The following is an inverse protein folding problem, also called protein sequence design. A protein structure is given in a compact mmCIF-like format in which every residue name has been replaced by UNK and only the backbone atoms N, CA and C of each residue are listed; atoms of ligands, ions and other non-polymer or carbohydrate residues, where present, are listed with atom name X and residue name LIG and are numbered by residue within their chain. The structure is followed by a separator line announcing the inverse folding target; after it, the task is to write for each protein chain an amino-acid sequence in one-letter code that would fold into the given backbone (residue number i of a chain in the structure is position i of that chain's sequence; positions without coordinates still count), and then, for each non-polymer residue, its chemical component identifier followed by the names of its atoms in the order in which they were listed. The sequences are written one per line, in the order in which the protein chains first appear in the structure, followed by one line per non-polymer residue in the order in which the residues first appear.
data_IF_716758794864
#
_entry.id   IF_716758794864
#
_cell.length_a   1.000
_cell.length_b   1.000
_cell.length_c   1.000
_cell.angle_alpha   90.00
_cell.angle_beta   90.00
_cell.angle_gamma   90.00
#
_symmetry.space_group_name_H-M   'P 1'
#
loop_
_entity.id
_entity.type
_entity.pdbx_description
1 polymer ?
#
# COMPACT_ATOMS: atom_id res chain seq x y z
N UNK A 1 55.69 0.60 66.03
CA UNK A 1 54.27 -0.90 66.25
C UNK A 1 53.18 0.14 66.14
N UNK A 2 52.55 0.16 65.05
CA UNK A 2 51.83 0.94 64.55
C UNK A 2 50.47 0.04 64.46
N UNK A 3 49.01 0.12 65.13
CA UNK A 3 48.08 -0.53 65.21
C UNK A 3 47.10 0.19 64.52
N UNK A 4 46.78 -0.39 63.28
CA UNK A 4 45.72 0.38 62.66
C UNK A 4 44.63 -0.40 62.73
N UNK A 5 43.74 0.11 63.60
CA UNK A 5 42.35 -0.18 64.13
C UNK A 5 41.30 -0.12 62.21
N UNK A 6 40.67 -1.37 62.17
CA UNK A 6 39.58 -1.41 61.12
C UNK A 6 38.71 -1.26 61.26
N UNK A 7 37.87 -0.45 61.21
CA UNK A 7 36.16 -0.03 61.47
C UNK A 7 35.61 -0.93 60.86
N UNK A 8 35.32 -1.96 61.91
CA UNK A 8 34.36 -2.57 60.77
C UNK A 8 32.52 -1.48 61.16
N UNK A 9 32.18 -2.03 59.91
CA UNK A 9 31.10 -1.10 59.14
C UNK A 9 29.95 -2.47 59.65
N UNK A 10 28.97 -2.03 60.75
CA UNK A 10 28.22 -2.91 60.35
C UNK A 10 27.08 -3.12 58.97
N UNK A 11 26.91 -3.94 58.23
CA UNK A 11 26.38 -4.06 57.16
C UNK A 11 24.53 -4.40 57.99
N UNK A 12 23.41 -3.34 57.97
CA UNK A 12 22.26 -3.16 57.87
C UNK A 12 21.49 -4.33 57.40
N UNK A 13 21.21 -5.81 57.45
CA UNK A 13 20.66 -6.20 57.07
C UNK A 13 19.08 -6.06 56.20
N UNK A 14 18.92 -6.51 55.37
CA UNK A 14 17.26 -5.53 54.61
C UNK A 14 16.64 -6.67 55.28
N UNK A 15 15.09 -5.94 55.69
CA UNK A 15 13.85 -6.80 56.31
C UNK A 15 13.53 -7.45 55.05
N UNK A 16 13.05 -8.31 54.91
CA UNK A 16 11.85 -9.60 54.22
C UNK A 16 10.56 -8.62 53.64
N UNK A 17 10.47 -7.65 54.35
CA UNK A 17 9.24 -6.82 54.46
C UNK A 17 10.12 -5.68 53.54
N UNK A 18 11.05 -5.08 53.82
CA UNK A 18 11.32 -3.89 53.07
C UNK A 18 11.62 -4.36 51.80
N UNK A 19 11.99 -5.67 51.16
CA UNK A 19 12.11 -6.20 49.70
C UNK A 19 11.01 -6.18 49.08
N UNK A 20 9.93 -6.72 50.10
CA UNK A 20 8.36 -7.51 49.43
C UNK A 20 7.81 -5.57 48.99
N UNK A 21 8.13 -4.87 50.00
CA UNK A 21 7.37 -3.53 49.74
C UNK A 21 7.79 -2.60 48.11
N UNK A 22 8.80 -2.75 48.37
CA UNK A 22 9.85 -2.23 46.84
C UNK A 22 9.41 -2.89 45.54
N UNK A 23 9.60 -4.48 45.46
CA UNK A 23 9.28 -5.30 44.53
C UNK A 23 7.56 -5.04 44.16
N UNK A 24 6.90 -4.43 44.86
CA UNK A 24 4.96 -4.56 45.43
C UNK A 24 5.15 -3.13 44.26
N UNK A 25 5.63 -2.22 44.86
CA UNK A 25 5.53 -0.82 44.16
C UNK A 25 6.07 -0.91 42.54
N UNK A 26 7.20 -1.53 42.42
CA UNK A 26 8.11 -1.50 41.13
C UNK A 26 6.57 -2.10 40.16
N UNK A 27 6.18 -3.47 40.60
CA UNK A 27 5.20 -3.90 40.11
C UNK A 27 3.86 -3.27 39.62
N UNK A 28 3.50 -2.59 40.12
CA UNK A 28 2.60 -1.18 39.95
C UNK A 28 2.90 -0.58 39.37
N UNK A 29 3.81 0.29 39.22
CA UNK A 29 4.96 0.43 38.42
C UNK A 29 4.77 0.35 36.72
N UNK A 30 5.54 -0.63 37.00
CA UNK A 30 5.74 -1.23 35.74
C UNK A 30 4.16 -1.68 34.87
N UNK A 31 3.02 -2.15 35.73
CA UNK A 31 2.00 -2.41 35.38
C UNK A 31 0.86 -1.40 34.93
N UNK A 32 1.16 -0.14 35.96
CA UNK A 32 0.78 1.21 34.97
C UNK A 32 1.26 2.01 33.50
N UNK A 33 2.69 1.42 33.56
CA UNK A 33 3.48 2.28 32.26
C UNK A 33 3.35 1.64 30.94
N UNK A 34 3.45 -0.13 31.25
CA UNK A 34 3.68 -1.05 30.16
C UNK A 34 2.25 -0.58 29.25
N UNK A 35 1.32 -0.43 29.80
CA UNK A 35 0.08 -0.18 28.33
C UNK A 35 0.70 1.12 27.89
N UNK A 36 0.51 2.02 28.71
CA UNK A 36 0.47 4.00 28.10
C UNK A 36 1.75 3.57 27.15
N UNK A 37 2.95 2.88 27.58
CA UNK A 37 4.39 2.71 26.55
C UNK A 37 3.87 1.73 25.08
N UNK A 38 2.91 1.23 24.78
CA UNK A 38 2.50 0.28 24.18
C UNK A 38 1.68 1.46 22.99
N UNK A 39 0.78 2.00 23.86
CA UNK A 39 -0.39 3.05 23.25
C UNK A 39 0.69 4.14 22.82
N UNK A 40 1.69 4.62 23.63
CA UNK A 40 2.67 5.65 22.73
C UNK A 40 3.35 4.99 21.45
N UNK A 41 3.54 3.66 21.68
CA UNK A 41 4.34 3.23 20.57
C UNK A 41 3.49 3.15 18.70
N UNK A 42 2.08 2.55 19.66
CA UNK A 42 1.26 2.42 18.56
C UNK A 42 1.00 3.76 17.85
N UNK A 43 1.00 5.21 18.66
CA UNK A 43 0.41 6.09 17.81
C UNK A 43 1.95 7.21 17.17
N UNK A 44 3.16 6.58 17.14
CA UNK A 44 3.85 7.03 16.62
C UNK A 44 4.07 6.03 15.56
N UNK A 45 3.94 4.77 15.71
CA UNK A 45 4.26 4.22 14.12
C UNK A 45 2.58 4.79 13.32
N UNK A 46 1.54 4.87 13.57
CA UNK A 46 0.48 5.27 13.16
C UNK A 46 0.88 6.53 12.69
N UNK A 47 1.61 7.69 13.00
CA UNK A 47 1.79 9.01 12.93
C UNK A 47 3.06 8.84 11.38
N UNK A 48 3.95 7.69 11.74
CA UNK A 48 5.14 7.67 10.43
C UNK A 48 4.08 6.80 9.04
N UNK A 49 2.95 5.57 9.10
CA UNK A 49 2.37 5.41 8.01
C UNK A 49 1.53 6.26 7.94
N UNK A 50 1.14 7.61 8.73
CA UNK A 50 0.55 9.01 7.93
C UNK A 50 1.59 9.44 6.70
N UNK A 51 3.04 9.94 7.71
CA UNK A 51 3.67 10.52 7.18
C UNK A 51 4.31 10.16 5.73
N UNK A 52 4.41 8.78 5.72
CA UNK A 52 4.40 7.84 4.38
C UNK A 52 3.41 8.52 3.57
N UNK A 53 2.60 8.15 3.45
CA UNK A 53 1.40 8.34 2.64
C UNK A 53 1.94 9.87 2.08
N UNK A 54 1.55 10.90 2.91
CA UNK A 54 1.88 12.37 2.54
C UNK A 54 3.38 12.48 1.63
N UNK A 55 4.20 11.83 1.86
CA UNK A 55 5.13 11.81 0.96
C UNK A 55 5.29 10.93 -0.65
N UNK A 56 4.10 9.64 -0.38
CA UNK A 56 4.07 9.48 -1.61
C UNK A 56 2.79 10.41 -2.21
N UNK A 57 1.60 11.00 -1.66
CA UNK A 57 0.93 11.83 -2.23
C UNK A 57 2.12 13.33 -2.74
N UNK A 58 2.72 13.89 -2.08
CA UNK A 58 4.11 15.13 -2.61
C UNK A 58 4.61 14.26 -3.94
N UNK A 59 4.90 12.95 -4.24
CA UNK A 59 5.58 12.62 -4.76
C UNK A 59 4.53 11.99 -5.96
N UNK A 60 3.65 12.26 -6.19
CA UNK A 60 2.49 12.32 -7.05
C UNK A 60 2.32 13.40 -7.52
N UNK A 61 2.26 14.59 -6.96
CA UNK A 61 2.19 15.66 -7.28
C UNK A 61 3.01 16.31 -7.75
N UNK A 62 4.61 16.04 -7.66
CA UNK A 62 6.07 16.54 -8.37
C UNK A 62 5.89 15.85 -9.45
N UNK A 63 5.43 14.63 -9.86
CA UNK A 63 5.67 14.02 -11.10
C UNK A 63 3.76 14.83 -11.68
N UNK A 64 3.07 14.73 -11.10
CA UNK A 64 1.74 15.86 -12.08
C UNK A 64 2.42 16.75 -12.46
N UNK A 65 3.11 17.52 -11.62
CA UNK A 65 3.60 19.33 -11.95
C UNK A 65 4.50 18.97 -13.43
N UNK A 66 5.44 17.56 -12.75
CA UNK A 66 6.59 17.69 -14.32
C UNK A 66 5.55 17.30 -15.82
N UNK A 67 4.63 16.26 -15.31
CA UNK A 67 4.10 15.61 -16.87
C UNK A 67 2.69 16.24 -17.18
N UNK A 68 2.19 17.03 -16.66
CA UNK A 68 0.64 17.46 -16.27
C UNK A 68 -0.55 16.50 -15.76
N UNK A 69 -0.14 15.45 -15.69
CA UNK A 69 -1.02 14.21 -15.69
C UNK A 69 -0.46 13.99 -14.67
N UNK A 70 -1.37 12.67 -13.73
CA UNK A 70 -1.04 11.99 -11.95
C UNK A 70 -0.48 10.99 -13.01
N UNK A 71 0.78 10.30 -12.38
CA UNK A 71 1.00 8.85 -12.67
C UNK A 71 0.08 7.97 -12.74
N UNK A 72 0.01 7.37 -14.09
CA UNK A 72 -0.98 5.61 -14.13
C UNK A 72 -0.27 5.21 -13.15
N UNK A 73 -1.42 4.09 -12.30
CA UNK A 73 -1.67 3.31 -12.21
C UNK A 73 -0.80 2.15 -12.47
N UNK A 74 -0.93 1.72 -13.76
CA UNK A 74 0.29 1.09 -14.65
C UNK A 74 -0.03 1.15 -16.04
N UNK A 75 1.22 0.70 -16.43
CA UNK A 75 1.88 0.74 -17.80
C UNK A 75 2.09 -0.30 -18.51
N UNK A 76 1.32 -0.75 -19.39
CA UNK A 76 0.99 -1.93 -20.41
C UNK A 76 1.36 -3.25 -19.10
N UNK A 77 0.08 -3.53 -18.07
CA UNK A 77 -0.13 -4.23 -17.55
C UNK A 77 -0.44 -5.84 -18.18
N UNK A 78 0.47 -7.01 -17.86
CA UNK A 78 -0.40 -8.38 -18.04
C UNK A 78 -1.51 -8.42 -17.77
N UNK A 79 -2.65 -7.04 -19.05
CA UNK A 79 -4.05 -7.35 -18.01
C UNK A 79 -4.88 -8.45 -19.21
N UNK A 80 -6.25 -9.18 -18.59
CA UNK A 80 -7.44 -10.08 -18.66
C UNK A 80 -7.87 -10.08 -19.88
N UNK A 81 -7.91 -9.37 -21.07
CA UNK A 81 -8.47 -8.67 -21.43
C UNK A 81 -7.76 -8.39 -22.83
N UNK A 82 -7.32 -9.29 -24.02
CA UNK A 82 -6.61 -8.83 -25.27
C UNK A 82 -7.29 -8.00 -25.98
N UNK A 83 -6.94 -7.48 -26.04
CA UNK A 83 -7.43 -5.35 -26.95
C UNK A 83 -8.21 -4.53 -26.18
N UNK A 84 -8.23 -5.05 -24.70
CA UNK A 84 -9.23 -3.77 -24.31
C UNK A 84 -8.59 -2.82 -23.05
N UNK A 85 -7.47 -3.20 -22.81
CA UNK A 85 -6.55 -1.73 -21.43
C UNK A 85 -5.45 -1.58 -22.32
N UNK A 86 -5.09 -2.07 -23.96
CA UNK A 86 -4.02 -1.37 -24.12
C UNK A 86 -4.34 -0.46 -24.56
N UNK A 87 -3.86 0.66 -25.32
CA UNK A 87 -3.95 1.65 -25.94
C UNK A 87 -3.98 0.92 -27.67
N UNK A 88 -5.04 1.46 -28.63
CA UNK A 88 -5.09 0.98 -29.64
C UNK A 88 -3.69 0.50 -31.31
N UNK A 89 -2.43 1.25 -29.98
CA UNK A 89 -1.01 0.93 -30.57
C UNK A 89 -0.14 -0.29 -30.38
N UNK A 90 -1.52 -1.12 -29.27
CA UNK A 90 -0.46 -2.55 -28.61
C UNK A 90 -0.85 -3.88 -29.25
N UNK A 91 -0.95 -3.88 -30.20
CA UNK A 91 -1.69 -5.18 -31.21
C UNK A 91 0.04 -5.91 -30.78
N UNK A 92 1.15 -5.61 -30.63
CA UNK A 92 2.25 -6.55 -30.42
C UNK A 92 2.58 -6.41 -28.86
N UNK A 93 2.66 -7.67 -28.05
CA UNK A 93 3.02 -7.92 -27.36
C UNK A 93 4.07 -7.65 -26.62
N UNK A 94 4.05 -6.16 -25.66
CA UNK A 94 4.83 -5.32 -25.20
C UNK A 94 4.09 -5.24 -23.45
N UNK A 95 4.28 -6.44 -22.96
CA UNK A 95 3.78 -6.04 -21.36
C UNK A 95 4.97 -5.35 -20.62
N UNK A 96 5.00 -4.50 -19.64
CA UNK A 96 6.09 -3.90 -18.98
C UNK A 96 5.54 -3.96 -17.45
N UNK A 97 4.40 -4.07 -16.93
CA UNK A 97 4.29 -4.43 -15.76
C UNK A 97 4.84 -2.91 -14.28
N UNK A 98 4.81 -1.88 -15.35
CA UNK A 98 5.31 -0.59 -14.65
C UNK A 98 4.69 -0.43 -13.63
N UNK A 99 4.25 0.10 -12.40
CA UNK A 99 3.49 0.98 -11.44
C UNK A 99 3.93 1.73 -11.02
N UNK A 100 2.82 2.83 -10.97
CA UNK A 100 2.58 4.33 -10.31
C UNK A 100 3.65 4.37 -9.26
N UNK A 101 3.91 3.19 -8.34
CA UNK A 101 5.16 3.48 -7.48
C UNK A 101 6.49 3.19 -7.52
N UNK A 102 6.85 2.73 -8.60
CA UNK A 102 8.25 2.64 -9.76
C UNK A 102 8.06 4.09 -10.69
N UNK A 103 7.07 5.00 -10.77
CA UNK A 103 7.46 6.55 -11.55
C UNK A 103 7.46 7.41 -10.67
N UNK A 104 6.83 7.33 -9.59
CA UNK A 104 7.35 8.21 -8.27
C UNK A 104 8.33 8.29 -7.43
N UNK A 105 9.31 7.02 -7.86
CA UNK A 105 10.69 6.87 -7.04
C UNK A 105 11.67 8.21 -7.43
N UNK A 106 12.16 9.02 -8.44
CA UNK A 106 12.95 9.74 -8.14
C UNK A 106 12.20 10.96 -7.12
N UNK A 107 11.02 11.23 -7.08
CA UNK A 107 10.45 12.19 -6.41
C UNK A 107 10.46 11.97 -5.03
N UNK A 108 10.99 10.27 -4.16
CA UNK A 108 10.95 10.09 -3.33
C UNK A 108 12.53 9.86 -2.63
N UNK A 109 13.38 10.12 -3.40
CA UNK A 109 14.58 10.09 -3.04
C UNK A 109 14.97 9.35 -3.22
N UNK A 110 14.60 8.11 -4.51
CA UNK A 110 15.06 6.72 -4.80
C UNK A 110 15.79 6.77 -6.28
N UNK A 111 16.39 7.87 -6.38
CA UNK A 111 16.47 8.52 -7.98
C UNK A 111 17.67 7.28 -8.32
N UNK A 112 18.54 6.92 -7.87
CA UNK A 112 19.86 5.59 -7.60
C UNK A 112 19.03 4.60 -8.03
N UNK A 113 17.79 3.77 -7.36
CA UNK A 113 17.03 2.49 -7.69
C UNK A 113 16.25 2.87 -9.16
N UNK A 114 15.48 4.18 -9.50
CA UNK A 114 15.37 4.76 -10.89
C UNK A 114 16.30 4.45 -12.22
N UNK A 115 17.23 5.04 -11.95
CA UNK A 115 18.63 4.91 -13.14
C UNK A 115 18.59 3.43 -13.53
N UNK A 116 18.74 2.62 -12.40
CA UNK A 116 19.11 1.31 -12.49
C UNK A 116 17.43 0.36 -13.25
N UNK A 117 16.67 1.31 -13.77
CA UNK A 117 15.41 0.37 -14.36
C UNK A 117 15.62 0.24 -15.98
N UNK A 118 15.34 -0.86 -16.54
CA UNK A 118 15.43 -0.40 -17.63
C UNK A 118 13.46 -0.25 -18.60
N UNK A 119 13.42 0.68 -18.35
CA UNK A 119 11.51 0.89 -18.76
C UNK A 119 11.65 0.13 -20.04
N UNK A 120 12.13 -0.17 -21.01
CA UNK A 120 12.28 -0.91 -22.72
C UNK A 120 11.51 -2.11 -21.66
N UNK A 121 11.77 -2.62 -20.86
CA UNK A 121 11.85 -4.21 -20.50
C UNK A 121 10.92 -4.31 -19.50
N UNK A 122 10.79 -5.71 -19.21
CA UNK A 122 8.80 -5.81 -18.05
C UNK A 122 9.84 -5.51 -16.70
N UNK A 123 8.82 -4.99 -16.14
CA UNK A 123 9.34 -5.24 -14.62
C UNK A 123 9.10 -6.33 -13.71
N UNK A 124 8.45 -7.72 -14.39
CA UNK A 124 7.75 -8.58 -13.91
C UNK A 124 7.02 -9.87 -14.72
N UNK A 125 7.40 -10.73 -14.13
CA UNK A 125 6.56 -12.05 -15.38
C UNK A 125 5.42 -12.24 -15.23
N UNK A 126 4.48 -11.35 -14.23
CA UNK A 126 2.70 -11.42 -14.86
C UNK A 126 2.13 -10.95 -16.26
N UNK A 127 1.26 -12.02 -16.41
CA UNK A 127 1.05 -11.56 -17.34
C UNK A 127 -0.66 -12.84 -17.46
N UNK A 128 -1.32 -12.15 -17.42
CA UNK A 128 -2.97 -12.69 -17.48
C UNK A 128 -3.64 -12.87 -18.91
N UNK A 129 -4.91 -14.02 -19.41
CA UNK A 129 -4.93 -14.35 -20.70
C UNK A 129 -4.45 -14.90 -21.62
N UNK A 130 -5.40 -14.35 -23.09
CA UNK A 130 -4.17 -14.37 -24.34
C UNK A 130 -2.75 -14.35 -24.91
N UNK A 131 -2.55 -12.88 -23.48
CA UNK A 131 -0.95 -12.55 -24.13
C UNK A 131 0.16 -13.13 -23.63
N UNK A 132 0.96 -13.30 -24.17
CA UNK A 132 2.50 -14.27 -23.89
C UNK A 132 3.01 -13.67 -22.78
N UNK A 133 3.40 -14.27 -21.99
CA UNK A 133 4.05 -14.24 -20.67
C UNK A 133 5.20 -13.51 -21.11
N UNK A 134 5.73 -12.13 -20.38
CA UNK A 134 6.99 -12.09 -20.55
C UNK A 134 8.10 -12.90 -20.44
N UNK A 135 9.13 -12.83 -21.31
CA UNK A 135 10.12 -14.22 -21.04
C UNK A 135 11.06 -13.82 -20.07
N UNK A 136 11.89 -14.70 -19.03
CA UNK A 136 12.30 -14.47 -17.93
C UNK A 136 13.47 -13.68 -18.43
N UNK A 137 14.26 -13.91 -19.59
CA UNK A 137 15.38 -13.05 -20.19
C UNK A 137 15.33 -11.45 -20.40
N UNK A 138 14.07 -11.40 -20.47
CA UNK A 138 13.65 -9.95 -20.52
C UNK A 138 13.41 -9.35 -19.44
N UNK A 139 12.65 -9.72 -18.50
CA UNK A 139 12.81 -9.04 -17.19
C UNK A 139 13.53 -9.28 -15.90
N UNK A 140 14.99 -9.96 -16.84
CA UNK A 140 16.06 -10.34 -15.92
C UNK A 140 16.46 -9.45 -14.93
N UNK A 141 17.19 -8.06 -15.59
CA UNK A 141 17.66 -7.02 -15.00
C UNK A 141 16.62 -6.08 -14.50
N UNK A 142 15.62 -5.65 -14.51
CA UNK A 142 14.69 -4.86 -13.80
C UNK A 142 14.34 -6.18 -12.16
N UNK A 143 13.76 -7.34 -12.60
CA UNK A 143 14.09 -8.04 -11.33
C UNK A 143 15.19 -8.32 -10.72
N UNK A 144 16.58 -8.16 -11.02
CA UNK A 144 17.47 -8.20 -10.01
C UNK A 144 17.44 -6.82 -9.40
N UNK A 145 16.91 -5.99 -10.05
CA UNK A 145 17.43 -4.62 -9.35
C UNK A 145 15.90 -4.81 -8.05
N UNK A 146 14.72 -5.19 -8.43
CA UNK A 146 13.55 -5.02 -7.55
C UNK A 146 13.28 -6.05 -6.33
N UNK A 147 14.09 -7.32 -6.95
CA UNK A 147 13.58 -8.44 -6.17
C UNK A 147 13.85 -8.04 -4.66
N UNK A 148 13.30 -8.09 -3.89
CA UNK A 148 13.27 -8.18 -1.97
C UNK A 148 13.70 -6.64 -1.61
N UNK A 149 13.84 -5.90 -2.56
CA UNK A 149 14.18 -4.31 -2.63
C UNK A 149 13.06 -3.83 -1.08
N UNK A 150 13.33 -3.56 -0.01
CA UNK A 150 12.16 -3.08 0.75
C UNK A 150 12.74 -1.66 0.83
N UNK A 151 11.58 -0.66 0.68
CA UNK A 151 11.36 0.57 0.88
C UNK A 151 10.86 1.31 2.08
N UNK A 152 11.25 1.93 2.97
CA UNK A 152 10.63 1.80 3.85
C UNK A 152 9.35 2.91 3.94
N UNK A 153 9.42 3.77 2.91
CA UNK A 153 8.20 4.65 2.51
C UNK A 153 7.13 4.12 2.24
N UNK A 154 7.40 2.35 1.41
CA UNK A 154 6.52 1.87 1.17
C UNK A 154 5.82 0.75 1.74
N UNK A 155 6.15 0.96 3.35
CA UNK A 155 6.17 -0.19 4.38
C UNK A 155 5.63 0.53 5.84
N UNK A 156 4.11 0.30 5.82
CA UNK A 156 3.98 0.52 7.68
C UNK A 156 4.22 0.08 8.73
N UNK A 157 4.92 0.69 9.67
CA UNK A 157 5.44 0.02 10.49
C UNK A 157 4.82 -0.44 11.86
N UNK A 158 3.32 -0.44 11.38
CA UNK A 158 2.33 -1.12 12.33
C UNK A 158 2.34 -2.84 11.34
N UNK A 159 2.66 -2.62 10.37
CA UNK A 159 2.86 -3.78 9.32
C UNK A 159 3.58 -4.71 9.66
N UNK A 160 3.99 -5.37 10.63
CA UNK A 160 5.36 -6.01 11.20
C UNK A 160 5.67 -7.49 9.67
N UNK A 161 4.66 -7.58 8.95
CA UNK A 161 4.64 -8.48 7.60
C UNK A 161 5.77 -8.22 6.86
N UNK A 162 7.22 -8.81 6.40
CA UNK A 162 8.10 -9.14 5.74
C UNK A 162 7.62 -9.93 4.96
N UNK A 163 7.06 -9.78 4.07
CA UNK A 163 6.26 -11.18 3.28
C UNK A 163 6.56 -10.63 1.97
N UNK A 164 8.07 -10.73 1.21
CA UNK A 164 8.25 -11.29 -0.21
C UNK A 164 7.40 -11.57 -0.65
N UNK A 165 6.33 -11.45 -1.70
CA UNK A 165 5.99 -12.57 -2.28
C UNK A 165 6.83 -14.20 -3.06
N UNK A 166 6.15 -14.96 -2.85
CA UNK A 166 6.87 -16.29 -3.05
C UNK A 166 5.75 -16.74 -4.16
N UNK A 167 4.80 -15.73 -4.65
CA UNK A 167 4.11 -16.76 -5.67
C UNK A 167 4.80 -16.96 -6.97
N UNK A 168 4.96 -18.39 -6.38
CA UNK A 168 5.50 -19.26 -7.85
C UNK A 168 4.53 -20.35 -8.63
N UNK A 169 2.86 -19.56 -8.38
CA UNK A 169 2.45 -20.60 -8.97
C UNK A 169 1.92 -20.29 -10.48
N UNK A 170 1.35 -21.32 -10.92
CA UNK A 170 1.58 -21.47 -12.13
C UNK A 170 0.12 -20.49 -13.30
N UNK A 171 -0.56 -19.85 -12.03
CA UNK A 171 -1.48 -18.52 -12.80
C UNK A 171 -0.75 -17.74 -13.02
N UNK A 172 -0.27 -16.73 -14.39
CA UNK A 172 0.59 -16.27 -14.91
C UNK A 172 0.27 -14.74 -14.33
N UNK A 173 -0.75 -14.20 -13.96
CA UNK A 173 -1.20 -13.21 -13.56
C UNK A 173 -1.49 -13.07 -11.88
N UNK A 174 -1.46 -13.50 -11.08
CA UNK A 174 -0.70 -13.15 -9.59
C UNK A 174 0.66 -13.81 -9.24
N UNK A 175 1.14 -13.71 -10.65
CA UNK A 175 2.91 -14.64 -10.65
C UNK A 175 3.74 -13.05 -10.49
N UNK A 176 4.65 -13.39 -8.93
CA UNK A 176 5.85 -12.47 -8.67
C UNK A 176 6.71 -13.46 -7.81
N UNK A 177 7.67 -13.21 -8.35
CA UNK A 177 9.08 -14.32 -7.79
C UNK A 177 10.13 -13.46 -6.79
N UNK A 178 9.93 -13.08 -5.54
CA UNK A 178 10.40 -12.36 -4.70
C UNK A 178 10.24 -10.71 -4.99
N UNK A 179 9.58 -10.21 -5.10
CA UNK A 179 9.09 -8.97 -4.96
C UNK A 179 8.71 -8.83 -3.31
N UNK A 180 8.89 -7.38 -3.32
CA UNK A 180 8.41 -7.28 -1.84
C UNK A 180 6.89 -6.65 -1.83
N UNK A 181 5.15 -6.58 -0.76
CA UNK A 181 4.72 -6.17 -0.92
C UNK A 181 4.80 -5.05 -0.29
N UNK A 182 3.39 -4.42 -0.65
CA UNK A 182 3.72 -2.52 0.22
C UNK A 182 2.21 -2.82 1.25
N UNK A 183 2.53 -1.49 1.99
CA UNK A 183 1.52 -0.94 2.46
C UNK A 183 0.39 -0.21 1.96
N UNK A 184 1.40 -0.07 0.90
CA UNK A 184 0.39 1.33 0.57
C UNK A 184 -0.37 0.73 -1.36
N UNK A 185 -1.74 1.07 -1.29
CA UNK A 185 -2.18 0.62 -2.68
C UNK A 185 -3.18 1.81 -3.13
N UNK A 186 -2.92 1.44 -4.59
CA UNK A 186 -3.90 2.57 -5.34
C UNK A 186 -4.61 1.59 -5.89
N UNK A 187 -6.10 3.05 -5.54
CA UNK A 187 -7.50 2.61 -5.29
C UNK A 187 -8.17 2.23 -6.83
N UNK A 188 -9.08 1.41 -7.79
CA UNK A 188 -9.80 1.81 -8.65
C UNK A 188 -11.44 1.34 -7.93
N UNK A 189 -12.20 2.30 -8.70
CA UNK A 189 -13.45 1.86 -8.41
C UNK A 189 -14.47 0.89 -8.55
N UNK A 190 -13.23 0.22 -9.51
CA UNK A 190 -13.80 -1.28 -9.95
C UNK A 190 -12.91 -1.79 -11.02
N UNK A 191 -13.35 -3.44 -10.84
CA UNK A 191 -11.76 -3.95 -11.14
C UNK A 191 -11.89 -4.30 -13.19
N UNK A 192 -11.01 -4.32 -13.07
CA UNK A 192 -10.41 -4.99 -15.18
C UNK A 192 -10.81 -5.95 -15.66
N UNK A 193 -11.40 -6.34 -14.63
CA UNK A 193 -11.99 -8.11 -14.73
C UNK A 193 -13.35 -8.18 -15.64
N UNK A 194 -14.37 -7.04 -15.15
CA UNK A 194 -15.32 -7.11 -15.36
C UNK A 194 -15.68 -6.33 -17.16
N UNK A 195 -16.16 -6.76 -17.69
CA UNK A 195 -16.98 -5.78 -19.22
C UNK A 195 -17.44 -5.02 -19.04
N UNK A 196 -18.55 -4.80 -17.80
CA UNK A 196 -19.21 -3.96 -17.77
C UNK A 196 -18.73 -2.79 -17.20
N UNK A 197 -17.24 -2.81 -16.59
CA UNK A 197 -16.93 -1.80 -15.95
C UNK A 197 -15.77 -1.37 -16.91
N UNK A 198 -15.35 -1.45 -17.93
CA UNK A 198 -14.64 -1.42 -18.88
C UNK A 198 -14.56 0.39 -19.32
N UNK A 199 -15.48 1.26 -19.22
CA UNK A 199 -15.53 2.56 -19.30
C UNK A 199 -15.45 3.26 -17.84
N UNK A 200 -14.92 2.73 -16.78
CA UNK A 200 -13.94 3.07 -15.73
C UNK A 200 -13.01 3.46 -16.07
N UNK A 201 -12.40 2.89 -16.89
CA UNK A 201 -10.39 2.95 -17.21
C UNK A 201 -10.30 4.30 -18.36
N UNK A 202 -9.21 4.99 -18.38
CA UNK A 202 -8.93 6.31 -18.96
C UNK A 202 -8.53 5.96 -20.33
N UNK A 203 -8.52 4.98 -21.14
CA UNK A 203 -8.62 4.04 -22.12
C UNK A 203 -9.93 4.10 -23.07
N UNK A 204 -11.31 3.72 -22.76
CA UNK A 204 -11.95 3.71 -22.96
C UNK A 204 -12.76 4.86 -23.82
N UNK A 205 -13.67 4.77 -24.38
CA UNK A 205 -14.53 5.78 -25.23
C UNK A 205 -15.83 5.92 -23.94
N UNK A 206 -15.88 6.99 -23.50
CA UNK A 206 -16.94 8.06 -22.96
C UNK A 206 -18.28 7.97 -22.21
N UNK A 207 -18.51 6.50 -21.71
CA UNK A 207 -19.96 6.16 -21.03
C UNK A 207 -20.28 6.67 -19.98
N UNK A 208 -19.08 6.29 -19.21
CA UNK A 208 -19.09 6.47 -17.42
C UNK A 208 -17.91 7.20 -16.92
N UNK A 209 -17.60 8.41 -18.03
CA UNK A 209 -16.75 9.46 -17.28
C UNK A 209 -16.70 9.90 -15.64
N UNK A 210 -17.69 9.75 -14.80
CA UNK A 210 -18.34 10.61 -13.86
C UNK A 210 -17.83 9.20 -12.69
N UNK A 211 -17.95 8.09 -12.98
CA UNK A 211 -17.52 6.84 -11.91
C UNK A 211 -16.12 6.91 -12.13
N UNK A 212 -14.91 7.37 -12.67
CA UNK A 212 -13.59 6.81 -13.54
C UNK A 212 -13.34 7.26 -11.38
N UNK A 213 -12.06 6.50 -11.38
CA UNK A 213 -11.10 6.41 -10.52
C UNK A 213 -9.81 7.59 -10.48
N UNK A 214 -9.22 8.14 -9.73
CA UNK A 214 -8.39 9.23 -10.11
C UNK A 214 -7.15 7.69 -11.46
N UNK A 215 -6.63 6.62 -10.90
CA UNK A 215 -5.98 5.88 -11.38
C UNK A 215 -6.53 4.97 -12.13
N UNK A 216 -5.78 5.06 -13.34
CA UNK A 216 -5.88 3.57 -14.69
C UNK A 216 -4.93 3.13 -15.40
N UNK A 217 -5.18 2.07 -15.84
CA UNK A 217 -4.31 1.33 -16.69
C UNK A 217 -4.12 2.00 -17.95
N UNK A 218 -2.55 2.46 -17.79
CA UNK A 218 -1.90 3.43 -19.27
C UNK A 218 -2.43 5.08 -19.34
N UNK A 219 -3.08 5.33 -18.11
CA UNK A 219 -3.89 6.95 -18.36
C UNK A 219 -4.44 6.83 -16.58
N UNK A 220 -4.25 8.40 -15.87
CA UNK A 220 -4.10 8.73 -14.72
C UNK A 220 -5.55 10.13 -15.42
N UNK A 221 -5.44 10.36 -13.94
CA UNK A 221 -6.57 11.91 -13.88
C UNK A 221 -5.37 13.07 -14.27
N UNK A 222 -6.06 14.63 -14.61
CA UNK A 222 -5.54 15.40 -14.67
C UNK A 222 -5.93 16.02 -13.68
N UNK A 223 -5.16 17.17 -12.55
CA UNK A 223 -6.18 17.71 -11.44
C UNK A 223 -7.76 18.46 -12.15
N UNK A 224 -7.52 18.99 -13.35
CA UNK A 224 -9.01 19.75 -13.58
C UNK A 224 -10.19 18.68 -13.87
N UNK A 225 -9.61 17.06 -13.54
CA UNK A 225 -10.65 16.30 -14.25
C UNK A 225 -11.00 15.49 -12.80
N UNK A 226 -11.02 16.35 -11.14
CA UNK A 226 -11.11 15.46 -10.28
C UNK A 226 -12.74 16.80 -10.09
N UNK A 227 -13.42 16.46 -10.12
CA UNK A 227 -14.76 17.71 -10.40
C UNK A 227 -15.26 17.53 -8.72
N UNK A 228 -15.30 16.20 -8.02
CA UNK A 228 -16.18 16.25 -7.01
C UNK A 228 -14.80 16.69 -5.78
N UNK A 229 -13.75 17.10 -5.92
CA UNK A 229 -13.52 18.29 -5.02
C UNK A 229 -12.02 17.19 -4.36
N UNK A 230 -11.00 17.73 -5.07
CA UNK A 230 -10.08 16.81 -4.33
C UNK A 230 -9.30 16.40 -2.60
N UNK A 231 -10.41 16.78 -2.19
CA UNK A 231 -9.98 16.62 -0.22
C UNK A 231 -11.14 15.15 0.05
N UNK A 232 -12.02 15.18 -1.08
CA UNK A 232 -13.05 14.08 -1.36
C UNK A 232 -12.85 13.25 -1.80
N UNK A 233 -11.88 12.91 -3.09
CA UNK A 233 -11.55 11.65 -3.78
C UNK A 233 -10.31 11.37 -3.09
N UNK A 234 -10.01 9.86 -2.76
CA UNK A 234 -9.21 8.87 -2.62
C UNK A 234 -8.24 8.43 -3.74
N UNK A 235 -7.14 8.61 -3.52
CA UNK A 235 -5.77 8.17 -4.28
C UNK A 235 -5.40 7.27 -3.83
N UNK A 236 -5.45 6.76 -3.04
CA UNK A 236 -4.45 5.44 -2.25
C UNK A 236 -4.77 5.20 -0.91
N UNK A 237 -4.94 3.79 -0.40
CA UNK A 237 -5.40 3.76 1.12
C UNK A 237 -4.02 2.63 1.20
N UNK A 238 -3.81 2.83 2.41
CA UNK A 238 -3.45 1.34 3.26
C UNK A 238 -3.90 -0.07 2.80
N UNK A 239 -3.16 -1.17 3.26
CA UNK A 239 -3.91 -2.59 2.89
C UNK A 239 -2.86 -3.04 4.00
N UNK A 240 -3.34 -4.20 4.30
CA UNK A 240 -2.01 -5.23 5.24
C UNK A 240 -1.47 -6.41 3.88
N UNK A 241 -0.27 -6.40 4.11
CA UNK A 241 0.83 -6.94 3.19
C UNK A 241 0.14 -8.19 3.88
N UNK A 242 -0.23 -8.65 5.07
CA UNK A 242 -0.48 -10.18 4.81
C UNK A 242 -2.12 -10.28 4.48
N UNK A 243 -1.94 -11.31 3.40
CA UNK A 243 -3.66 -11.97 2.49
C UNK A 243 -3.47 -13.56 3.23
N UNK A 244 -5.04 -13.48 2.51
CA UNK A 244 -5.37 -15.00 3.10
C UNK A 244 -4.73 -16.07 2.63
N UNK A 245 -4.19 -15.81 1.28
CA UNK A 245 -3.20 -16.26 0.02
C UNK A 245 -1.79 -15.75 -0.22
N UNK A 246 -0.53 -16.49 0.06
CA UNK A 246 1.02 -16.16 0.07
C UNK A 246 0.48 -15.75 -1.79
N UNK A 247 0.12 -15.93 -2.80
CA UNK A 247 -0.34 -15.44 -3.95
C UNK A 247 -0.57 -14.02 -4.35
N UNK A 248 -1.02 -13.39 -3.51
CA UNK A 248 -1.79 -12.04 -3.60
C UNK A 248 -1.10 -11.03 -2.86
N UNK A 249 -0.67 -9.89 -3.71
CA UNK A 249 0.10 -8.28 -3.30
C UNK A 249 -0.70 -7.94 -2.58
N UNK A 250 -0.71 -6.53 -2.44
CA UNK A 250 -0.02 -5.43 -3.79
C UNK A 250 1.81 -5.86 -3.58
N UNK A 251 2.16 -5.93 -4.71
CA UNK A 251 3.55 -5.76 -5.14
C UNK A 251 4.19 -4.10 -5.94
N UNK A 252 4.90 -3.20 -5.04
CA UNK A 252 5.22 -2.17 -5.39
C UNK A 252 6.17 -2.17 -6.55
N UNK A 253 7.03 -2.81 -6.94
CA UNK A 253 8.19 -2.91 -7.69
C UNK A 253 7.62 -4.02 -9.33
N UNK A 254 6.34 -4.38 -9.22
CA UNK A 254 5.72 -5.17 -10.45
C UNK A 254 4.19 -5.04 -10.31
N UNK A 255 3.83 -4.76 -11.60
CA UNK A 255 2.06 -4.92 -11.73
C UNK A 255 1.89 -6.46 -11.31
N UNK A 256 0.92 -6.65 -10.91
CA UNK A 256 0.05 -8.11 -10.65
C UNK A 256 -1.55 -7.72 -10.85
N UNK A 257 -2.13 -8.79 -10.67
CA UNK A 257 -3.60 -8.24 -11.19
C UNK A 257 -4.18 -8.17 -9.30
N UNK A 258 -3.23 -8.13 -8.28
CA UNK A 258 -3.67 -7.61 -6.90
C UNK A 258 -3.20 -6.81 -6.91
N UNK A 259 -2.64 -5.58 -7.66
CA UNK A 259 -2.19 -4.31 -7.28
C UNK A 259 -3.08 -3.43 -6.90
N UNK A 260 -4.15 -3.48 -7.73
CA UNK A 260 -5.36 -2.37 -6.80
C UNK A 260 -6.02 -2.83 -5.73
N UNK A 261 -6.79 -1.85 -5.17
CA UNK A 261 -7.71 -1.96 -3.82
C UNK A 261 -8.73 -1.60 -4.69
N UNK A 262 -9.31 -1.99 -3.90
CA UNK A 262 -11.26 -1.39 -4.25
C UNK A 262 -11.66 -1.63 -2.71
N UNK A 263 -12.18 -0.60 -2.67
CA UNK A 263 -13.34 -0.05 -1.68
C UNK A 263 -14.66 -0.86 -1.04
N UNK A 264 -15.04 -1.42 -2.52
CA UNK A 264 -16.43 -2.16 -2.28
C UNK A 264 -15.99 -3.22 -1.06
N UNK A 265 -15.20 -3.77 -1.28
CA UNK A 265 -14.54 -4.69 -0.14
C UNK A 265 -14.83 -4.16 1.79
N UNK A 266 -15.09 -3.39 1.32
CA UNK A 266 -14.96 -2.62 2.61
C UNK A 266 -13.61 -2.66 3.58
N UNK A 267 -13.49 -2.03 4.79
CA UNK A 267 -11.70 -1.46 5.40
C UNK A 267 -12.02 -2.82 6.19
N UNK A 268 -10.17 -3.40 6.48
CA UNK A 268 -10.16 -4.28 7.35
C UNK A 268 -11.41 -5.76 7.22
N UNK A 269 -11.99 -5.83 6.26
CA UNK A 269 -12.92 -7.26 6.18
C UNK A 269 -12.13 -8.27 6.22
N UNK A 270 -12.45 -9.42 6.67
CA UNK A 270 -11.71 -10.48 6.58
C UNK A 270 -12.20 -11.55 5.24
N UNK A 271 -11.69 -12.00 4.69
CA UNK A 271 -12.35 -12.90 3.21
C UNK A 271 -13.46 -13.39 3.83
N UNK A 272 -13.86 -14.48 4.71
CA UNK A 272 -15.03 -14.72 5.13
C UNK A 272 -14.82 -15.08 6.29
N UNK A 273 -15.81 -15.62 7.22
CA UNK A 273 -16.20 -16.21 8.72
C UNK A 273 -15.15 -17.05 9.28
N UNK A 274 -14.24 -17.38 8.68
CA UNK A 274 -13.24 -18.69 9.13
C UNK A 274 -11.67 -18.15 8.71
N UNK A 275 -11.62 -16.99 7.86
CA UNK A 275 -10.55 -16.32 7.54
C UNK A 275 -10.24 -15.24 8.04
N UNK A 276 -9.45 -14.78 8.86
CA UNK A 276 -9.42 -13.78 9.45
C UNK A 276 -8.87 -12.61 8.65
N UNK A 277 -7.81 -13.24 7.52
CA UNK A 277 -7.50 -12.33 6.84
C UNK A 277 -8.15 -11.75 5.84
N UNK A 278 -7.35 -10.81 5.65
CA UNK A 278 -8.23 -10.03 4.27
C UNK A 278 -7.74 -10.40 2.70
N UNK A 279 -9.04 -10.28 1.78
CA UNK A 279 -8.93 -10.82 0.63
C UNK A 279 -7.41 -9.49 -0.13
N UNK A 280 -7.69 -10.26 -1.95
CA UNK A 280 -6.09 -9.46 -2.37
C UNK A 280 -6.64 -8.02 -2.05
N UNK A 281 -7.59 -7.39 -3.29
CA UNK A 281 -7.58 -6.07 -3.39
C UNK A 281 -8.54 -5.23 -1.56
N UNK A 282 -8.51 -6.36 -1.10
CA UNK A 282 -9.15 -5.43 0.61
C UNK A 282 -8.06 -4.10 1.04
N UNK A 283 -8.70 -2.79 1.13
CA UNK A 283 -8.27 -1.94 1.63
C UNK A 283 -8.33 -2.38 3.40
N UNK A 284 -7.06 -1.38 4.00
CA UNK A 284 -7.08 -1.62 5.52
C UNK A 284 -5.61 -1.57 5.94
N UNK A 285 -5.75 -1.72 7.35
CA UNK A 285 -4.41 -1.51 7.90
C UNK A 285 -4.30 -2.84 9.57
N UNK A 286 -3.38 -2.44 10.17
CA UNK A 286 -3.52 -2.95 11.76
C UNK A 286 -3.69 -2.12 12.64
N UNK A 287 -3.96 -0.97 11.73
CA UNK A 287 -4.47 0.37 13.03
C UNK A 287 -5.72 -0.22 13.63
N UNK A 288 -5.99 -0.13 15.14
CA UNK A 288 -7.48 0.16 15.57
C UNK A 288 -8.05 0.93 15.19
N UNK A 289 -9.25 0.31 14.52
CA UNK A 289 -10.67 1.09 13.89
C UNK A 289 -10.49 1.39 12.28
N UNK A 290 -9.77 1.21 11.71
CA UNK A 290 -9.78 1.34 10.17
C UNK A 290 -8.56 0.94 9.52
N UNK A 291 -8.20 2.37 8.70
CA UNK A 291 -7.13 2.58 7.75
C UNK A 291 -6.86 4.27 7.12
N UNK A 292 -5.70 4.67 7.36
CA UNK A 292 -5.19 5.58 6.22
C UNK A 292 -5.77 5.52 5.13
N UNK A 293 -5.88 6.63 4.26
CA UNK A 293 -6.29 6.98 3.21
C UNK A 293 -5.98 8.03 2.29
N UNK A 294 -5.27 8.33 1.36
CA UNK A 294 -4.47 9.56 0.34
C UNK A 294 -5.79 10.15 -0.13
N UNK A 295 -5.79 11.52 -0.13
CA UNK A 295 -6.30 12.16 -0.78
C UNK A 295 -5.93 12.96 -1.98
N UNK A 296 -6.37 13.49 -3.17
CA UNK A 296 -5.76 14.10 -4.54
C UNK A 296 -5.25 15.27 -3.99
N UNK A 297 -5.58 16.01 -2.21
CA UNK A 297 -5.00 16.95 -2.65
C UNK A 297 -3.80 17.19 -1.97
N UNK A 298 -3.08 15.86 -1.47
CA UNK A 298 -2.36 14.95 -0.79
C UNK A 298 -2.42 15.11 1.07
N UNK A 299 -3.65 15.34 1.29
CA UNK A 299 -4.03 14.96 2.43
C UNK A 299 -4.10 13.73 2.93
N UNK A 300 -4.00 13.23 4.60
CA UNK A 300 -4.05 12.11 4.84
C UNK A 300 -5.15 11.91 5.76
N UNK A 301 -6.53 11.36 5.67
CA UNK A 301 -7.66 11.15 6.52
C UNK A 301 -7.60 9.57 7.38
N UNK A 302 -8.21 9.12 8.40
CA UNK A 302 -7.98 7.93 8.97
C UNK A 302 -9.73 7.80 8.45
N UNK A 303 -10.09 6.64 7.82
CA UNK A 303 -11.17 5.90 7.61
C UNK A 303 -11.68 4.75 8.29
N UNK A 304 -12.82 4.80 9.05
CA UNK A 304 -13.42 4.11 9.73
C UNK A 304 -13.36 2.69 8.77
N UNK A 305 -13.68 1.53 9.72
CA UNK A 305 -13.72 0.23 9.13
C UNK A 305 -15.36 -0.20 9.28
N UNK A 306 -16.42 0.75 9.66
CA UNK A 306 -17.43 1.11 9.98
C UNK A 306 -18.19 1.58 9.00
N UNK A 307 -17.16 2.41 7.78
CA UNK A 307 -18.12 3.16 6.59
C UNK A 307 -18.66 2.76 6.21
N UNK A 308 -20.18 3.22 5.56
CA UNK A 308 -20.66 2.22 4.57
C UNK A 308 -19.81 2.46 2.85
N UNK A 309 -19.73 1.34 2.36
CA UNK A 309 -19.38 1.13 1.26
C UNK A 309 -20.01 2.10 0.04
N UNK A 310 -21.57 2.05 0.35
CA UNK A 310 -21.60 2.99 -0.91
C UNK A 310 -20.97 4.34 -0.60
N UNK A 311 -20.23 5.36 0.11
CA UNK A 311 -19.98 6.42 0.77
C UNK A 311 -18.39 6.41 0.52
N UNK A 312 -17.87 4.99 0.82
CA UNK A 312 -16.60 4.83 -0.37
C UNK A 312 -16.56 4.93 -1.74
N UNK A 313 -17.23 4.00 -1.73
CA UNK A 313 -17.26 4.19 -3.55
C UNK A 313 -17.71 5.62 -4.13
N UNK A 314 -18.20 6.58 -3.60
CA UNK A 314 -18.24 8.15 -3.85
C UNK A 314 -17.08 8.60 -3.69
N UNK A 315 -16.46 7.80 -2.51
CA UNK A 315 -15.03 9.04 -2.18
C UNK A 315 -14.39 8.40 -3.25
N UNK A 316 -14.10 7.64 -4.14
CA UNK A 316 -13.25 7.23 -5.17
C UNK A 316 -13.59 7.06 -6.46
N UNK A 317 -14.78 7.68 -6.82
CA UNK A 317 -15.19 8.65 -7.90
C UNK A 317 -14.54 10.05 -8.37
N UNK A 318 -13.90 10.48 -9.24
CA UNK A 318 -13.63 11.90 -9.79
C UNK A 318 -14.26 12.78 -10.04
N UNK A 319 -15.44 12.80 -10.51
CA UNK A 319 -16.79 13.35 -11.26
C UNK A 319 -18.73 12.67 -10.63
N UNK A 320 -18.47 11.83 -10.10
CA UNK A 320 -19.77 11.63 -9.45
C UNK A 320 -21.04 12.66 -9.45
N UNK A 321 -20.67 13.30 -8.67
CA UNK A 321 -21.23 14.14 -8.09
C UNK A 321 -22.22 14.17 -7.03
N UNK A 322 -22.23 13.00 -6.93
CA UNK A 322 -22.88 12.67 -5.41
C UNK A 322 -22.32 13.83 -4.12
N UNK A 323 -23.62 14.03 -3.16
CA UNK A 323 -22.97 14.59 -2.29
C UNK A 323 -22.28 13.83 -0.93
N UNK A 324 -20.89 13.97 -0.40
CA UNK A 324 -20.70 13.25 0.50
C UNK A 324 -20.53 14.34 1.90
N UNK A 325 -21.47 13.37 3.33
CA UNK A 325 -21.63 13.70 4.66
C UNK A 325 -20.16 14.05 5.16
N UNK A 326 -20.21 13.86 6.08
CA UNK A 326 -19.07 13.80 7.19
C UNK A 326 -18.71 12.41 7.03
N UNK A 327 -17.66 12.10 6.90
CA UNK A 327 -16.78 10.83 7.04
C UNK A 327 -15.31 10.53 7.38
#
# INVERSE_FOLDING_TARGET
MLIFHTKSERSRGFTLIELLVVIAIIAILIALLLPAVQQAREAARRSTCKNSMKQIGLAMHNYHDTHSIFPPATVNPGCQHGNLLVSPDTISNNVKNITAHLLILPYLDQANLYNQLNFSQPMGLSAHADVTPPSATAAASNMAALKRQRLSIYVCPSDPADSPGTNSSTTTHYYTVDYQRTSYGVIARAWEDNSKNRELFWGHANNARNLRSAFGTNGSARMRDITDGTTNTIFMSETSMEKYSSNYGPYWGAWTNTFWLNMSYGINKPYNSTTSLPFAWTPGSKHEGGCHVLLADGGVRFVSENTNEPTLLNLVSIADGNVIGEW
#
